data_IF_426503319764
#
_entry.id   IF_426503319764
#
_cell.length_a   1.000
_cell.length_b   1.000
_cell.length_c   1.000
_cell.angle_alpha   90.00
_cell.angle_beta   90.00
_cell.angle_gamma   90.00
#
_symmetry.space_group_name_H-M   'P 1'
#
loop_
_entity.id
_entity.type
_entity.pdbx_description
1 polymer ?
#
# COMPACT_ATOMS: atom_id res chain seq x y z
N UNK A 1 -30.50 15.05 -4.49
CA UNK A 1 -29.32 15.19 -5.98
C UNK A 1 -28.94 13.73 -6.46
N UNK A 2 -29.74 13.13 -7.23
CA UNK A 2 -29.83 11.78 -7.88
C UNK A 2 -28.86 11.82 -8.57
N UNK A 3 -27.02 11.48 -8.02
CA UNK A 3 -26.09 12.18 -8.93
C UNK A 3 -25.28 10.68 -9.98
N UNK A 4 -26.50 9.36 -10.01
CA UNK A 4 -26.33 8.25 -11.05
C UNK A 4 -27.46 7.56 -10.86
N UNK A 5 -28.39 6.98 -11.55
CA UNK A 5 -29.16 5.37 -11.45
C UNK A 5 -28.51 4.59 -10.96
N UNK A 6 -27.15 4.61 -10.64
CA UNK A 6 -26.63 3.42 -9.83
C UNK A 6 -27.12 3.06 -8.46
N UNK A 7 -28.08 2.27 -8.16
CA UNK A 7 -28.42 2.01 -6.96
C UNK A 7 -27.46 0.86 -6.68
N UNK A 8 -26.57 1.28 -5.96
CA UNK A 8 -25.81 0.07 -4.68
C UNK A 8 -25.98 -0.72 -4.35
N UNK A 9 -27.04 -0.76 -3.56
CA UNK A 9 -28.10 -1.52 -2.53
C UNK A 9 -29.33 -1.52 -2.45
N UNK A 10 -30.47 -2.51 -3.08
CA UNK A 10 -31.32 -2.64 -3.50
C UNK A 10 -31.74 -3.28 -1.48
N UNK A 11 -32.22 -3.23 -0.45
CA UNK A 11 -32.84 -3.70 0.47
C UNK A 11 -34.28 -4.49 0.07
N UNK A 12 -34.33 -5.57 -0.57
CA UNK A 12 -35.88 -5.83 -0.52
C UNK A 12 -36.68 -6.19 1.32
N UNK A 13 -37.78 -6.07 1.31
CA UNK A 13 -38.20 -6.49 2.58
C UNK A 13 -38.11 -7.69 3.57
N UNK A 14 -37.75 -8.80 2.55
CA UNK A 14 -37.13 -9.88 3.19
C UNK A 14 -35.99 -10.45 3.81
N UNK A 15 -35.02 -9.51 3.87
CA UNK A 15 -33.46 -9.58 4.23
C UNK A 15 -32.68 -10.15 3.57
N UNK A 16 -33.17 -10.53 2.24
CA UNK A 16 -32.40 -11.52 1.11
C UNK A 16 -31.74 -10.18 0.28
N UNK A 17 -30.19 -10.42 -0.13
CA UNK A 17 -29.57 -9.45 -0.41
C UNK A 17 -29.72 -9.77 -1.77
N UNK A 18 -30.74 -9.37 -2.32
CA UNK A 18 -30.58 -9.20 -4.43
C UNK A 18 -29.51 -8.21 -4.61
N UNK A 19 -28.03 -8.56 -4.42
CA UNK A 19 -27.31 -8.09 -6.12
C UNK A 19 -27.63 -7.48 -7.24
N UNK A 20 -27.60 -5.96 -7.01
CA UNK A 20 -28.14 -5.62 -8.16
C UNK A 20 -27.21 -5.71 -9.17
N UNK A 21 -27.91 -5.66 -10.76
CA UNK A 21 -27.12 -5.94 -11.77
C UNK A 21 -25.05 -5.29 -12.01
N UNK A 22 -24.55 -6.37 -12.01
CA UNK A 22 -23.47 -6.08 -11.77
C UNK A 22 -22.66 -5.56 -13.75
N UNK A 23 -23.81 -5.70 -14.49
CA UNK A 23 -23.83 -5.05 -15.84
C UNK A 23 -23.53 -3.43 -15.69
N UNK A 24 -22.75 -3.04 -16.85
CA UNK A 24 -23.06 -1.68 -17.02
C UNK A 24 -24.18 -1.13 -17.81
N UNK A 25 -24.53 0.33 -17.71
CA UNK A 25 -25.96 0.49 -18.39
C UNK A 25 -25.45 0.87 -20.02
N UNK A 26 -24.96 0.69 -20.13
CA UNK A 26 -23.97 0.95 -21.54
C UNK A 26 -22.68 -0.33 -21.58
N UNK A 27 -22.76 -0.40 -23.31
CA UNK A 27 -21.19 -1.27 -23.68
C UNK A 27 -20.21 -0.70 -23.31
N UNK A 28 -19.53 -1.59 -22.65
CA UNK A 28 -17.95 -0.88 -22.25
C UNK A 28 -16.88 -0.21 -23.37
N UNK A 29 -17.09 -0.26 -24.76
CA UNK A 29 -16.59 0.22 -25.59
C UNK A 29 -16.93 1.96 -25.80
N UNK A 30 -18.13 1.86 -25.01
CA UNK A 30 -18.65 3.08 -25.17
C UNK A 30 -18.17 4.74 -24.24
N UNK A 31 -17.92 3.54 -22.82
CA UNK A 31 -17.43 4.26 -21.97
C UNK A 31 -16.60 5.74 -21.82
N UNK A 32 -16.17 6.57 -20.99
CA UNK A 32 -15.72 7.40 -21.27
C UNK A 32 -13.96 7.08 -20.83
N UNK A 33 -13.06 7.15 -21.74
CA UNK A 33 -11.39 6.26 -21.24
C UNK A 33 -10.66 7.74 -21.58
N UNK A 34 -9.69 7.37 -20.45
CA UNK A 34 -8.69 8.45 -19.69
C UNK A 34 -7.40 7.49 -20.71
N UNK A 35 -6.62 8.64 -21.25
CA UNK A 35 -5.44 8.43 -22.38
C UNK A 35 -4.27 8.55 -21.43
N UNK A 36 -4.25 9.25 -20.36
CA UNK A 36 -3.10 9.61 -19.72
C UNK A 36 -2.34 9.08 -18.50
N UNK A 37 -2.33 7.79 -18.86
CA UNK A 37 -1.49 6.87 -17.82
C UNK A 37 -0.13 6.68 -17.87
N UNK A 38 0.14 7.62 -19.46
CA UNK A 38 1.65 7.00 -19.96
C UNK A 38 2.24 8.39 -20.18
N UNK A 39 2.37 9.37 -19.62
CA UNK A 39 2.16 10.75 -19.86
C UNK A 39 3.80 10.92 -20.07
N UNK A 40 4.34 10.39 -19.27
CA UNK A 40 6.16 10.23 -19.09
C UNK A 40 6.98 8.94 -19.99
N UNK A 41 6.07 8.34 -20.64
CA UNK A 41 6.77 6.90 -21.18
C UNK A 41 7.83 7.54 -22.12
N UNK A 42 7.99 8.29 -22.95
CA UNK A 42 8.97 9.10 -23.28
C UNK A 42 10.51 8.91 -22.58
N UNK A 43 10.54 9.48 -20.82
CA UNK A 43 11.16 9.32 -20.51
C UNK A 43 11.37 8.01 -19.53
N UNK A 44 10.58 7.84 -18.98
CA UNK A 44 10.21 6.39 -18.39
C UNK A 44 10.38 4.67 -18.54
N UNK A 45 10.83 4.92 -20.05
CA UNK A 45 10.17 3.21 -20.54
C UNK A 45 11.77 2.69 -20.31
N UNK A 46 12.76 3.47 -19.73
CA UNK A 46 14.12 3.04 -19.55
C UNK A 46 14.10 2.92 -18.14
N UNK A 47 14.28 1.47 -17.09
CA UNK A 47 13.93 1.27 -15.98
C UNK A 47 14.42 2.53 -14.61
N UNK A 48 15.69 2.64 -15.14
CA UNK A 48 16.80 3.81 -13.89
C UNK A 48 16.13 5.42 -14.15
N UNK A 49 15.53 5.26 -15.27
CA UNK A 49 15.16 6.71 -15.30
C UNK A 49 13.41 6.67 -14.34
N UNK A 50 13.16 5.73 -14.89
CA UNK A 50 11.44 5.21 -14.03
C UNK A 50 11.76 5.25 -12.53
N UNK A 51 12.75 4.04 -11.89
CA UNK A 51 13.31 4.08 -10.79
C UNK A 51 13.22 5.84 -10.36
N UNK A 52 14.32 6.76 -10.72
CA UNK A 52 14.46 8.18 -10.34
C UNK A 52 13.47 8.88 -10.27
N UNK A 53 12.36 8.52 -11.12
CA UNK A 53 10.90 9.57 -10.89
C UNK A 53 10.05 8.64 -10.05
N UNK A 54 9.98 7.41 -9.69
CA UNK A 54 9.11 6.57 -8.43
C UNK A 54 9.74 6.98 -7.14
N UNK A 55 11.21 7.14 -6.83
CA UNK A 55 11.80 7.76 -5.62
C UNK A 55 11.82 9.05 -5.04
N UNK A 56 11.35 10.02 -6.32
CA UNK A 56 10.96 11.12 -6.23
C UNK A 56 9.65 11.60 -5.98
N UNK A 57 8.70 10.65 -6.53
CA UNK A 57 7.11 10.30 -6.17
C UNK A 57 7.47 10.00 -4.14
N UNK A 58 7.87 9.38 -3.98
CA UNK A 58 7.99 8.95 -2.46
C UNK A 58 8.55 9.97 -1.47
N UNK A 59 9.68 10.74 -2.22
CA UNK A 59 9.57 11.38 -1.39
C UNK A 59 8.89 12.70 -1.24
N UNK A 60 8.32 13.27 -2.57
CA UNK A 60 6.66 14.09 -2.46
C UNK A 60 5.93 13.49 -1.88
N UNK A 61 5.54 12.24 -1.62
CA UNK A 61 4.63 11.67 -0.53
C UNK A 61 4.75 11.47 0.56
N UNK A 62 6.00 11.37 1.34
CA UNK A 62 6.61 11.47 2.53
C UNK A 62 6.31 13.26 3.02
N UNK A 63 6.54 14.01 2.27
CA UNK A 63 6.79 15.45 2.42
C UNK A 63 5.40 16.32 2.56
N UNK A 64 4.44 15.81 1.78
CA UNK A 64 3.27 16.76 1.74
C UNK A 64 2.10 16.78 2.65
N UNK A 65 1.84 15.53 3.49
CA UNK A 65 0.96 15.58 4.39
C UNK A 65 2.52 15.63 5.81
N UNK A 66 3.68 15.79 6.00
CA UNK A 66 4.45 15.93 6.74
C UNK A 66 3.73 16.31 8.32
N UNK A 67 3.34 18.13 7.84
CA UNK A 67 2.92 19.02 8.87
C UNK A 67 1.53 18.42 9.33
N UNK A 68 0.79 17.61 9.12
CA UNK A 68 -0.13 17.15 9.73
C UNK A 68 0.26 15.97 10.68
N UNK A 69 0.88 15.01 9.92
CA UNK A 69 1.19 13.69 10.23
C UNK A 69 2.13 13.95 11.51
N UNK A 70 2.93 14.96 12.06
CA UNK A 70 3.95 15.06 12.72
C UNK A 70 2.97 15.58 14.56
N UNK A 71 1.80 16.03 14.02
CA UNK A 71 1.21 16.59 14.91
C UNK A 71 -0.02 15.28 15.55
N UNK A 72 -0.35 14.69 14.53
CA UNK A 72 -1.35 13.69 14.91
C UNK A 72 -0.41 12.93 16.30
N UNK A 73 0.34 12.38 15.34
CA UNK A 73 1.53 11.17 16.30
C UNK A 73 2.78 12.19 17.02
N UNK A 74 2.33 13.54 17.58
CA UNK A 74 3.42 14.02 18.22
C UNK A 74 4.30 13.02 19.71
N UNK A 75 3.48 12.00 20.01
CA UNK A 75 3.36 11.74 21.23
C UNK A 75 4.87 10.36 20.49
N UNK A 76 4.58 10.61 19.29
CA UNK A 76 5.19 8.89 19.09
C UNK A 76 7.14 9.18 18.71
N UNK A 77 7.72 8.53 19.02
CA UNK A 77 9.27 8.92 19.04
C UNK A 77 9.39 9.14 17.71
N UNK A 78 9.04 9.07 16.49
CA UNK A 78 9.30 9.47 15.13
C UNK A 78 8.20 10.50 14.85
N UNK A 79 7.60 11.00 15.60
CA UNK A 79 6.33 11.80 14.99
C UNK A 79 5.68 11.24 14.40
N UNK A 80 5.73 10.11 14.06
CA UNK A 80 4.84 9.05 12.89
C UNK A 80 5.50 9.62 11.71
N UNK A 81 6.72 10.08 11.76
CA UNK A 81 7.47 9.87 10.12
C UNK A 81 6.99 8.46 9.47
N UNK A 82 7.31 7.19 9.56
CA UNK A 82 6.58 6.46 9.13
C UNK A 82 5.36 6.52 8.46
N UNK A 83 4.73 7.43 8.59
CA UNK A 83 3.27 7.23 8.11
C UNK A 83 3.07 8.07 6.62
N UNK A 84 3.88 9.09 6.88
CA UNK A 84 3.93 10.59 5.79
C UNK A 84 3.39 10.02 4.09
N UNK A 85 4.21 9.33 3.72
CA UNK A 85 3.88 8.30 2.53
C UNK A 85 2.74 8.26 2.13
N UNK A 86 2.28 7.68 3.80
CA UNK A 86 0.98 6.58 3.41
C UNK A 86 -0.50 7.56 3.68
N UNK A 87 0.15 8.49 4.29
CA UNK A 87 -1.11 9.60 5.10
C UNK A 87 -1.20 10.19 3.71
N UNK A 88 -0.16 10.72 2.92
CA UNK A 88 -0.23 11.87 1.54
C UNK A 88 -1.25 10.72 0.69
N UNK A 89 -0.26 9.66 0.39
CA UNK A 89 -1.64 8.59 -0.20
C UNK A 89 -3.09 8.30 -0.81
N UNK A 90 -3.15 8.20 0.83
CA UNK A 90 -4.85 7.88 1.24
C UNK A 90 -5.38 8.51 1.19
N UNK A 91 -4.97 10.27 1.74
CA UNK A 91 -5.83 11.72 1.74
C UNK A 91 -5.62 11.51 0.25
N UNK A 92 -4.77 11.91 -0.52
CA UNK A 92 -4.90 12.52 -1.99
C UNK A 92 -5.69 11.26 -2.86
N UNK A 93 -5.37 10.13 -2.88
CA UNK A 93 -6.29 9.30 -3.52
C UNK A 93 -7.68 9.07 -2.96
N UNK A 94 -8.32 9.39 -1.94
CA UNK A 94 -9.76 9.41 -1.68
C UNK A 94 -10.31 10.61 -2.18
N UNK A 95 -9.68 12.14 -2.35
CA UNK A 95 -10.13 13.22 -2.54
C UNK A 95 -10.39 13.11 -4.27
N UNK A 96 -9.63 12.35 -5.41
CA UNK A 96 -9.60 12.20 -6.86
C UNK A 96 -10.82 11.35 -6.61
N UNK A 97 -10.39 9.60 -5.97
CA UNK A 97 -11.64 8.42 -5.84
C UNK A 97 -13.07 9.11 -5.74
N UNK A 98 -13.01 10.06 -4.74
CA UNK A 98 -14.48 10.09 -4.62
C UNK A 98 -15.06 11.12 -5.14
N UNK A 99 -13.95 12.03 -6.16
CA UNK A 99 -14.94 13.09 -7.36
C UNK A 99 -15.02 12.58 -8.29
N UNK A 100 -14.33 11.59 -9.06
CA UNK A 100 -14.27 10.93 -10.18
C UNK A 100 -15.51 9.77 -9.66
N UNK A 101 -15.50 9.18 -8.66
CA UNK A 101 -16.73 8.43 -8.95
C UNK A 101 -18.47 8.88 -8.12
N UNK A 102 -18.17 10.79 -8.11
CA UNK A 102 -19.18 11.15 -8.14
C UNK A 102 -19.58 12.02 -9.79
N UNK A 103 -18.22 11.51 -10.82
CA UNK A 103 -18.57 12.36 -11.96
C UNK A 103 -18.44 13.23 -11.96
N UNK A 104 -17.71 14.00 -10.79
CA UNK A 104 -17.21 15.34 -11.09
C UNK A 104 -16.27 16.31 -11.80
N UNK A 105 -14.69 14.76 -11.92
CA UNK A 105 -13.82 14.66 -12.68
C UNK A 105 -13.56 13.97 -12.84
N UNK A 106 -12.48 13.52 -14.25
CA UNK A 106 -11.99 12.62 -15.06
C UNK A 106 -11.01 12.12 -13.86
N UNK A 107 -10.55 10.54 -13.69
CA UNK A 107 -9.66 9.93 -13.17
C UNK A 107 -8.32 10.16 -14.00
N UNK A 108 -7.69 11.73 -14.14
CA UNK A 108 -6.63 12.45 -14.90
C UNK A 108 -5.67 12.30 -14.25
N UNK A 109 -3.95 12.31 -14.57
CA UNK A 109 -2.43 13.05 -14.04
C UNK A 109 -2.64 13.90 -13.31
N UNK A 110 -3.41 15.14 -14.26
CA UNK A 110 -3.69 16.16 -13.51
C UNK A 110 -3.99 16.80 -12.60
N UNK A 111 -5.51 15.72 -11.95
CA UNK A 111 -6.11 16.09 -10.61
C UNK A 111 -5.38 15.51 -9.86
N UNK A 112 -4.71 14.01 -9.89
CA UNK A 112 -3.64 13.41 -9.04
C UNK A 112 -2.94 14.30 -8.18
N UNK A 113 -2.34 15.40 -9.46
CA UNK A 113 -1.13 16.31 -9.42
C UNK A 113 -1.78 16.84 -8.23
N UNK A 114 -3.32 17.43 -8.57
CA UNK A 114 -3.91 18.76 -8.14
C UNK A 114 -4.07 18.15 -6.77
N UNK A 115 -4.53 17.07 -6.51
CA UNK A 115 -4.91 16.58 -5.03
C UNK A 115 -3.62 16.73 -4.32
N UNK A 116 -2.55 16.08 -4.82
CA UNK A 116 -0.97 15.92 -3.43
C UNK A 116 -0.91 17.30 -3.17
N UNK A 117 -0.72 18.19 -4.32
CA UNK A 117 -0.71 20.03 -3.82
C UNK A 117 -1.46 20.44 -3.08
N UNK A 118 -2.59 20.11 -3.45
CA UNK A 118 -4.07 20.72 -2.35
C UNK A 118 -3.93 19.98 -0.95
N UNK A 119 -3.52 18.58 -0.74
CA UNK A 119 -3.40 18.47 0.39
C UNK A 119 -1.65 18.89 0.98
N UNK A 120 -0.86 18.99 0.64
CA UNK A 120 -0.01 19.72 0.95
C UNK A 120 0.28 21.06 1.30
N UNK A 121 -0.86 21.82 0.95
CA UNK A 121 -1.02 23.48 0.86
C UNK A 121 -1.98 23.47 2.23
N UNK A 122 -2.76 22.60 2.02
CA UNK A 122 -3.77 22.53 3.44
C UNK A 122 -3.25 22.13 4.59
N UNK A 123 -2.24 20.86 5.01
CA UNK A 123 -1.32 20.64 5.73
C UNK A 123 -0.29 21.26 5.99
N UNK A 124 0.01 22.70 5.38
CA UNK A 124 0.94 23.59 5.63
C UNK A 124 0.15 24.66 6.25
N UNK A 125 -0.59 25.41 5.44
CA UNK A 125 -1.82 25.81 6.40
C UNK A 125 -2.16 25.49 8.05
N UNK A 126 -2.64 24.49 8.02
CA UNK A 126 -3.43 24.19 9.12
C UNK A 126 -2.02 23.81 10.26
N UNK A 127 -0.83 23.64 9.52
CA UNK A 127 0.43 23.43 10.46
C UNK A 127 0.37 24.56 11.12
N UNK A 128 0.54 25.97 9.86
CA UNK A 128 0.72 27.37 10.04
C UNK A 128 0.14 27.72 11.15
N UNK A 129 -1.09 27.93 11.21
CA UNK A 129 -1.95 28.23 12.40
C UNK A 129 -2.17 27.89 13.81
N UNK A 130 -1.58 26.42 14.03
CA UNK A 130 -1.30 25.68 15.27
C UNK A 130 -0.68 25.53 16.04
N UNK A 131 0.84 26.26 14.88
CA UNK A 131 2.20 26.06 15.70
C UNK A 131 2.72 27.27 16.57
N UNK A 132 2.47 27.12 17.79
CA UNK A 132 4.22 27.70 18.72
C UNK A 132 4.69 27.71 17.92
N UNK A 133 5.84 28.98 18.69
CA UNK A 133 7.11 29.22 18.11
C UNK A 133 8.21 28.54 18.52
N UNK A 134 7.87 27.92 20.08
CA UNK A 134 8.57 26.43 20.15
C UNK A 134 8.70 25.67 19.46
N UNK A 135 8.03 25.08 18.70
CA UNK A 135 7.52 24.18 17.67
C UNK A 135 7.67 24.28 16.37
N UNK A 136 8.31 25.44 16.23
CA UNK A 136 8.65 26.17 14.67
C UNK A 136 10.56 25.87 14.70
N UNK A 137 11.00 26.00 16.05
CA UNK A 137 12.94 25.72 16.21
C UNK A 137 12.67 24.43 16.72
N UNK A 138 12.38 23.31 16.68
CA UNK A 138 12.44 21.77 16.82
C UNK A 138 13.08 21.02 15.99
N UNK A 139 14.90 21.12 15.78
CA UNK A 139 14.98 20.65 14.97
C UNK A 139 14.94 19.02 14.72
N UNK A 140 13.66 18.49 14.01
CA UNK A 140 13.05 17.41 13.94
C UNK A 140 14.19 16.32 13.23
N UNK A 141 14.67 16.87 12.32
CA UNK A 141 15.33 16.06 11.44
C UNK A 141 16.99 15.74 12.16
N UNK A 142 17.01 16.18 13.66
CA UNK A 142 18.18 15.47 14.24
C UNK A 142 17.73 14.76 15.34
N UNK A 143 16.08 13.99 15.10
CA UNK A 143 15.64 12.70 15.83
C UNK A 143 16.18 11.50 14.95
N UNK A 144 17.10 11.00 16.49
CA UNK A 144 17.57 9.69 15.56
C UNK A 144 16.26 7.92 15.11
N UNK A 145 15.24 8.60 15.70
CA UNK A 145 14.03 7.87 15.21
C UNK A 145 13.63 8.10 14.02
N UNK A 146 13.53 9.56 14.15
CA UNK A 146 13.24 9.66 12.28
C UNK A 146 13.99 9.14 11.29
N UNK A 147 15.38 9.50 11.50
CA UNK A 147 16.09 8.99 10.64
C UNK A 147 16.20 7.19 10.55
N UNK A 148 15.96 6.97 11.47
CA UNK A 148 16.08 5.05 11.77
C UNK A 148 14.44 4.66 11.24
N UNK A 149 13.31 5.37 10.83
CA UNK A 149 11.81 4.89 10.35
C UNK A 149 12.57 4.70 8.62
N UNK A 150 12.97 6.27 8.31
CA UNK A 150 13.80 6.66 6.80
C UNK A 150 14.58 5.68 6.63
N UNK A 151 15.20 5.09 7.33
CA UNK A 151 16.47 4.34 7.29
C UNK A 151 15.40 2.59 7.18
N UNK A 152 14.27 2.41 7.48
CA UNK A 152 13.49 1.43 7.83
C UNK A 152 13.14 1.37 6.30
N UNK A 153 12.14 2.30 5.67
CA UNK A 153 11.94 2.33 4.29
C UNK A 153 12.77 2.19 3.51
N UNK A 154 13.66 2.79 3.30
CA UNK A 154 14.41 2.46 2.40
C UNK A 154 15.00 1.48 2.13
N UNK A 155 15.79 0.96 3.39
CA UNK A 155 16.43 -0.61 3.47
C UNK A 155 15.28 -1.55 3.03
N UNK A 156 13.78 -1.68 3.26
CA UNK A 156 13.41 -2.57 2.99
C UNK A 156 12.26 -2.12 1.94
N UNK A 157 12.25 -1.43 1.09
CA UNK A 157 12.18 -1.26 -0.68
C UNK A 157 13.19 -1.58 -1.03
N UNK A 158 14.51 -0.96 -0.28
CA UNK A 158 15.91 -1.49 -1.39
C UNK A 158 16.00 -3.28 -1.35
N UNK A 159 15.66 -3.66 -0.24
CA UNK A 159 15.93 -5.18 -0.56
C UNK A 159 14.56 -6.20 -1.32
N UNK A 160 13.53 -5.26 -1.30
CA UNK A 160 12.47 -6.31 -2.06
C UNK A 160 12.96 -5.67 -3.54
N UNK A 161 13.15 -4.49 -3.91
CA UNK A 161 13.40 -3.98 -5.56
C UNK A 161 14.93 -4.89 -5.60
N UNK A 162 15.72 -5.28 -5.09
CA UNK A 162 17.18 -6.22 -5.43
C UNK A 162 16.22 -8.02 -5.41
N UNK A 163 15.75 -7.95 -5.22
CA UNK A 163 14.88 -9.42 -4.95
C UNK A 163 14.37 -9.30 -6.29
N UNK A 164 13.50 -8.39 -6.46
CA UNK A 164 13.00 -8.00 -7.79
C UNK A 164 13.86 -8.10 -9.31
N UNK A 165 15.00 -7.23 -8.96
CA UNK A 165 16.02 -7.23 -10.08
C UNK A 165 16.77 -8.57 -10.37
N UNK A 166 16.70 -9.27 -8.89
CA UNK A 166 17.22 -10.82 -9.14
C UNK A 166 16.21 -11.83 -9.57
N UNK A 167 14.64 -11.63 -9.27
CA UNK A 167 13.60 -12.58 -9.58
C UNK A 167 12.96 -11.75 -10.48
N UNK A 168 13.52 -11.41 -11.97
CA UNK A 168 12.84 -10.93 -12.67
C UNK A 168 11.17 -11.45 -13.01
N UNK A 169 10.74 -12.94 -13.21
CA UNK A 169 9.72 -13.57 -13.56
C UNK A 169 8.77 -13.27 -12.40
N UNK A 170 7.92 -12.65 -12.68
CA UNK A 170 6.73 -12.77 -11.37
C UNK A 170 5.77 -13.52 -11.70
N UNK A 171 5.67 -14.69 -12.74
CA UNK A 171 4.90 -15.98 -13.25
C UNK A 171 5.77 -16.90 -12.70
N UNK A 172 4.78 -17.62 -11.69
CA UNK A 172 5.11 -19.10 -11.79
C UNK A 172 4.62 -19.91 -12.64
N UNK A 173 5.83 -20.76 -13.44
CA UNK A 173 5.22 -21.48 -14.88
C UNK A 173 4.52 -22.63 -14.62
N UNK A 174 4.79 -23.25 -12.99
CA UNK A 174 3.95 -24.63 -12.27
C UNK A 174 2.45 -24.28 -11.48
N UNK A 175 2.33 -23.11 -10.90
CA UNK A 175 1.82 -22.90 -9.95
C UNK A 175 0.96 -21.70 -9.99
N UNK A 176 1.35 -20.73 -11.04
CA UNK A 176 1.22 -19.38 -11.88
C UNK A 176 1.25 -18.67 -11.05
N UNK A 177 -0.35 -17.34 -10.66
CA UNK A 177 -0.60 -16.54 -9.59
C UNK A 177 -1.50 -15.69 -10.18
N UNK A 178 -1.57 -14.72 -9.24
CA UNK A 178 -2.83 -13.68 -9.67
C UNK A 178 -2.49 -12.45 -9.94
N UNK A 179 -1.25 -12.41 -10.38
CA UNK A 179 -0.53 -11.10 -11.18
C UNK A 179 -1.45 -10.94 -12.28
N UNK A 180 -1.51 -11.91 -13.48
CA UNK A 180 -2.35 -11.36 -14.46
C UNK A 180 -3.61 -11.07 -14.17
N UNK A 181 -4.46 -11.33 -12.95
CA UNK A 181 -5.45 -10.83 -12.70
C UNK A 181 -5.73 -8.95 -11.78
N UNK A 182 -4.29 -8.85 -11.27
CA UNK A 182 -4.18 -8.12 -10.45
C UNK A 182 -3.96 -6.61 -11.39
N UNK A 183 -2.71 -7.45 -12.78
CA UNK A 183 -2.47 -6.47 -13.64
C UNK A 183 -3.21 -5.74 -14.83
N UNK A 184 -4.24 -6.72 -14.68
CA UNK A 184 -5.42 -6.46 -15.72
C UNK A 184 -6.84 -5.53 -14.78
N UNK A 185 -6.62 -5.59 -13.34
CA UNK A 185 -7.54 -4.20 -12.44
C UNK A 185 -6.86 -3.31 -12.29
N UNK A 186 -5.46 -2.93 -12.43
CA UNK A 186 -4.88 -2.08 -12.29
C UNK A 186 -5.35 -1.13 -13.91
N UNK A 187 -4.54 -1.93 -14.73
CA UNK A 187 -4.88 -1.80 -16.32
C UNK A 187 -6.19 -0.55 -16.75
N UNK A 188 -7.30 -2.05 -16.03
CA UNK A 188 -8.57 -1.28 -16.43
C UNK A 188 -9.21 0.35 -15.61
N UNK A 189 -8.38 0.19 -13.88
CA UNK A 189 -8.47 1.51 -13.37
C UNK A 189 -7.78 2.80 -14.16
N UNK A 190 -6.54 2.39 -14.59
CA UNK A 190 -5.75 3.53 -15.22
C UNK A 190 -6.20 3.96 -16.51
N UNK A 191 -6.89 2.79 -17.31
CA UNK A 191 -8.20 3.60 -18.83
C UNK A 191 -9.50 3.82 -18.15
N UNK A 192 -10.01 3.59 -16.72
CA UNK A 192 -11.61 4.50 -15.79
C UNK A 192 -11.91 5.57 -15.87
N UNK A 193 -12.66 6.54 -16.41
CA UNK A 193 -11.78 7.74 -16.61
C UNK A 193 -13.09 8.19 -14.72
N UNK A 194 -14.31 7.33 -14.94
CA UNK A 194 -14.98 7.33 -13.59
C UNK A 194 -15.27 6.21 -13.02
N UNK A 195 -15.54 5.96 -11.59
CA UNK A 195 -15.43 4.81 -10.61
C UNK A 195 -17.31 4.35 -10.56
N UNK A 196 -17.36 3.00 -10.04
CA UNK A 196 -16.37 1.75 -10.51
C UNK A 196 -15.79 1.83 -11.87
N UNK A 197 -14.70 1.17 -11.98
CA UNK A 197 -14.21 0.81 -13.27
C UNK A 197 -14.71 -0.56 -14.51
N UNK A 198 -14.65 -0.46 -15.04
CA UNK A 198 -15.01 -1.99 -15.55
C UNK A 198 -14.10 -3.06 -15.16
N UNK A 199 -15.05 -4.37 -15.52
CA UNK A 199 -14.15 -5.44 -15.43
C UNK A 199 -13.68 -5.63 -16.78
N UNK A 200 -12.26 -6.37 -16.71
CA UNK A 200 -11.49 -6.75 -17.74
C UNK A 200 -12.29 -8.17 -17.76
N UNK A 201 -12.81 -8.96 -16.85
CA UNK A 201 -12.97 -10.58 -17.51
C UNK A 201 -14.13 -10.56 -17.59
N UNK A 202 -15.42 -9.74 -17.52
CA UNK A 202 -16.50 -9.71 -17.59
C UNK A 202 -17.03 -8.74 -18.40
N UNK A 203 -17.45 -9.19 -19.64
CA UNK A 203 -17.73 -8.34 -20.73
C UNK A 203 -18.86 -7.58 -20.23
N UNK A 204 -18.86 -6.03 -20.62
CA UNK A 204 -19.99 -5.15 -20.35
C UNK A 204 -20.15 -5.23 -18.49
N UNK A 205 -19.66 -5.96 -17.82
CA UNK A 205 -19.45 -5.97 -16.27
C UNK A 205 -18.49 -4.32 -15.53
N UNK A 206 -19.26 -4.34 -14.08
CA UNK A 206 -18.29 -3.26 -13.53
C UNK A 206 -17.51 -3.91 -12.39
N UNK A 207 -16.47 -3.74 -12.48
CA UNK A 207 -15.55 -4.24 -11.49
C UNK A 207 -16.04 -4.30 -10.30
N UNK A 208 -16.68 -5.53 -9.67
CA UNK A 208 -16.85 -6.31 -8.22
C UNK A 208 -16.20 -6.90 -7.47
N UNK A 209 -15.10 -6.22 -7.44
CA UNK A 209 -13.95 -6.60 -6.57
C UNK A 209 -13.62 -5.63 -5.39
N UNK A 210 -12.91 -5.98 -4.13
CA UNK A 210 -12.23 -4.62 -3.70
C UNK A 210 -10.96 -3.45 -4.05
N UNK A 211 -11.24 -3.15 -5.18
CA UNK A 211 -10.39 -2.57 -5.73
C UNK A 211 -9.68 -1.32 -5.44
N UNK A 212 -10.12 -0.63 -4.12
CA UNK A 212 -10.07 0.67 -3.65
C UNK A 212 -8.05 0.70 -3.35
N UNK A 213 -7.77 -0.91 -2.98
CA UNK A 213 -6.15 -0.79 -2.69
C UNK A 213 -5.49 -0.78 -4.19
N UNK A 214 -6.00 -1.52 -5.18
CA UNK A 214 -5.43 -1.24 -6.68
C UNK A 214 -5.48 0.11 -7.08
N UNK A 215 -6.52 0.84 -6.94
CA UNK A 215 -6.33 2.12 -7.53
C UNK A 215 -5.55 3.01 -6.68
N UNK A 216 -5.37 2.75 -5.38
CA UNK A 216 -4.29 3.53 -4.93
C UNK A 216 -2.66 3.33 -5.40
N UNK A 217 -2.56 2.10 -6.03
CA UNK A 217 -1.29 1.73 -6.90
C UNK A 217 -1.68 2.48 -8.41
N UNK A 218 -2.53 2.42 -8.65
CA UNK A 218 -2.90 3.09 -9.78
C UNK A 218 -2.72 4.81 -10.03
N UNK A 219 -3.14 5.25 -8.63
CA UNK A 219 -3.43 6.79 -8.01
C UNK A 219 -1.58 6.86 -8.44
N UNK A 220 -0.73 5.89 -7.99
CA UNK A 220 0.91 6.49 -8.00
C UNK A 220 1.53 6.54 -9.24
N UNK A 221 0.83 5.15 -10.18
CA UNK A 221 1.03 5.39 -11.71
C UNK A 221 0.43 6.34 -12.23
N UNK A 222 -0.38 6.69 -11.84
CA UNK A 222 -0.91 7.79 -12.77
C UNK A 222 0.17 9.45 -12.62
N UNK A 223 0.20 9.79 -11.08
CA UNK A 223 1.35 10.66 -10.85
C UNK A 223 2.37 10.70 -11.33
N UNK A 224 2.95 9.65 -12.02
CA UNK A 224 4.46 9.41 -12.53
C UNK A 224 4.52 9.25 -13.81
N UNK A 225 3.33 8.46 -14.24
CA UNK A 225 3.26 8.26 -16.32
C UNK A 225 3.83 7.39 -16.45
N UNK A 226 4.53 6.40 -15.49
CA UNK A 226 5.68 5.58 -15.74
C UNK A 226 4.52 4.33 -16.44
N UNK A 227 4.97 3.73 -17.62
CA UNK A 227 4.49 2.18 -17.61
C UNK A 227 4.64 1.45 -17.26
N UNK A 228 2.59 0.85 -16.83
CA UNK A 228 2.39 -0.14 -16.18
C UNK A 228 3.40 -1.07 -15.77
N UNK A 229 4.02 -1.62 -16.76
CA UNK A 229 4.59 -3.04 -16.80
C UNK A 229 6.01 -2.95 -15.87
N UNK A 230 6.20 -1.63 -15.79
CA UNK A 230 7.94 -1.18 -14.61
C UNK A 230 7.22 -0.78 -13.57
N UNK A 231 6.20 0.42 -13.52
CA UNK A 231 5.71 1.18 -12.32
C UNK A 231 4.61 -0.23 -11.09
N UNK A 232 4.44 -1.52 -12.04
CA UNK A 232 3.95 -2.59 -10.94
C UNK A 232 4.98 -3.14 -10.64
N UNK A 233 6.24 -3.04 -10.53
CA UNK A 233 7.64 -3.59 -10.07
C UNK A 233 7.85 -2.76 -8.84
N UNK A 234 7.35 -1.58 -8.57
CA UNK A 234 8.01 -0.23 -8.45
C UNK A 234 6.94 -0.16 -6.79
N UNK A 235 5.83 -0.45 -7.33
CA UNK A 235 4.58 -0.46 -6.02
C UNK A 235 4.50 -1.52 -4.88
N UNK A 236 5.10 -2.44 -5.55
CA UNK A 236 5.11 -3.81 -4.56
C UNK A 236 6.06 -3.63 -3.45
N UNK A 237 7.66 -3.30 -3.83
CA UNK A 237 8.24 -3.15 -3.08
C UNK A 237 7.93 -1.82 -1.84
N UNK A 238 7.00 -0.83 -2.48
CA UNK A 238 6.77 0.47 -1.66
C UNK A 238 5.97 -0.28 -0.59
N UNK A 239 4.63 -0.96 -1.17
CA UNK A 239 4.24 -1.55 -0.18
C UNK A 239 4.56 -2.09 1.05
N UNK A 240 5.35 -3.22 0.78
CA UNK A 240 5.99 -3.65 1.95
C UNK A 240 6.76 -2.59 2.84
N UNK A 241 7.49 -1.65 2.13
CA UNK A 241 8.37 -0.73 2.69
C UNK A 241 7.55 0.40 3.82
N UNK A 242 5.97 0.26 3.21
CA UNK A 242 5.08 0.90 4.00
C UNK A 242 4.88 0.79 5.25
N UNK A 243 4.37 -0.69 5.01
CA UNK A 243 4.17 -1.94 6.50
C UNK A 243 4.94 -1.82 7.22
N UNK A 244 6.58 -2.13 7.12
CA UNK A 244 7.64 -1.97 7.65
C UNK A 244 8.14 -0.61 8.01
N UNK A 245 7.66 0.49 7.70
CA UNK A 245 7.91 1.60 8.08
C UNK A 245 7.24 2.14 9.47
N UNK A 246 5.37 1.81 9.31
CA UNK A 246 4.46 1.85 9.67
C UNK A 246 4.35 1.02 11.38
N UNK A 247 5.09 -0.27 11.29
CA UNK A 247 5.29 -1.22 12.06
C UNK A 247 6.57 -0.52 12.97
N UNK A 248 7.50 0.38 12.32
CA UNK A 248 8.78 0.41 13.25
C UNK A 248 7.37 2.02 14.39
N UNK A 249 7.22 2.79 13.54
CA UNK A 249 6.69 4.14 14.13
C UNK A 249 5.51 3.45 14.97
N UNK A 250 4.94 2.36 15.15
CA UNK A 250 3.72 1.60 16.40
C UNK A 250 4.51 0.78 17.31
N UNK A 251 5.63 0.55 17.18
CA UNK A 251 6.24 -0.58 18.31
C UNK A 251 7.01 0.25 18.59
N UNK A 252 7.92 1.32 18.21
CA UNK A 252 8.69 2.48 18.69
C UNK A 252 8.02 3.06 19.67
N UNK A 253 6.60 3.32 19.28
CA UNK A 253 5.49 4.20 20.86
C UNK A 253 4.98 3.50 21.80
N UNK A 254 5.01 2.26 21.27
CA UNK A 254 4.67 0.79 22.02
C UNK A 254 5.60 1.24 23.47
N UNK A 255 6.79 0.84 22.84
CA UNK A 255 7.83 0.25 23.56
C UNK A 255 8.53 1.54 24.60
N UNK A 256 8.07 2.57 23.86
CA UNK A 256 8.40 3.94 24.42
C UNK A 256 7.51 3.96 25.67
N UNK A 257 5.90 4.50 25.37
CA UNK A 257 4.94 4.26 26.48
C UNK A 257 5.33 3.31 27.62
N UNK A 258 5.73 1.92 27.64
CA UNK A 258 5.88 1.23 28.53
C UNK A 258 7.67 1.13 29.35
N UNK A 259 8.35 1.83 28.86
CA UNK A 259 10.17 1.65 29.28
C UNK A 259 10.21 3.48 29.10
N UNK A 260 9.73 4.30 29.07
CA UNK A 260 10.15 5.40 28.77
C UNK A 260 11.66 6.01 28.69
N UNK A 261 12.22 4.69 27.32
CA UNK A 261 13.39 4.99 27.34
C UNK A 261 13.85 4.87 25.86
N UNK A 262 14.25 5.92 25.43
CA UNK A 262 14.64 6.11 23.65
C UNK A 262 15.15 5.40 22.87
N UNK A 263 16.19 4.57 23.86
CA UNK A 263 16.96 3.91 23.27
C UNK A 263 16.15 1.74 23.01
N UNK A 264 15.66 1.82 23.93
CA UNK A 264 14.31 0.63 23.86
C UNK A 264 13.49 0.88 23.01
N UNK A 265 12.74 1.84 22.88
CA UNK A 265 12.13 2.33 22.17
C UNK A 265 12.19 1.97 20.38
N UNK A 266 13.74 2.55 20.02
CA UNK A 266 14.38 2.16 18.78
C UNK A 266 14.65 1.00 18.57
N UNK A 267 14.53 -0.13 19.53
CA UNK A 267 14.75 -1.45 19.26
C UNK A 267 14.17 -1.84 19.42
N UNK A 268 12.51 -1.76 20.10
CA UNK A 268 11.17 -2.39 19.88
C UNK A 268 10.81 -1.98 18.50
N UNK A 269 11.01 -0.26 17.94
CA UNK A 269 10.78 -0.41 16.68
C UNK A 269 11.33 -1.25 15.63
N UNK A 270 12.69 -1.59 15.91
CA UNK A 270 13.25 -2.30 14.79
C UNK A 270 13.03 -4.02 14.90
N UNK A 271 12.85 -4.30 15.98
CA UNK A 271 12.31 -5.99 16.45
C UNK A 271 10.52 -5.99 16.17
N UNK A 272 9.58 -4.53 16.14
CA UNK A 272 8.40 -4.39 15.39
C UNK A 272 8.89 -4.86 14.11
N UNK A 273 9.64 -4.36 13.42
CA UNK A 273 9.87 -4.71 11.25
C UNK A 273 10.10 -5.60 11.45
N UNK A 274 10.95 -6.65 12.33
CA UNK A 274 11.53 -8.33 12.00
C UNK A 274 9.67 -9.22 12.01
N UNK A 275 9.48 -8.60 13.41
CA UNK A 275 8.06 -9.35 13.78
C UNK A 275 6.67 -9.50 12.80
N UNK A 276 6.49 -8.01 12.36
CA UNK A 276 5.53 -7.84 11.33
C UNK A 276 5.61 -8.14 10.13
N UNK A 277 7.19 -7.63 9.23
CA UNK A 277 7.79 -7.99 8.01
C UNK A 277 7.92 -9.30 7.35
N UNK A 278 8.69 -9.41 8.54
CA UNK A 278 9.64 -10.76 8.03
C UNK A 278 9.35 -11.70 8.59
N UNK A 279 8.68 -12.21 9.77
CA UNK A 279 8.56 -13.20 10.57
C UNK A 279 6.97 -14.16 9.53
N UNK A 280 7.38 -15.23 9.83
CA UNK A 280 6.31 -15.75 9.33
C UNK A 280 5.73 -17.06 10.14
N UNK A 281 4.85 -18.22 10.14
CA UNK A 281 4.43 -18.93 11.02
C UNK A 281 5.16 -19.75 12.09
N UNK A 282 5.13 -20.58 12.69
CA UNK A 282 5.85 -21.70 13.89
C UNK A 282 6.15 -22.86 12.85
N UNK A 283 5.80 -23.36 11.09
CA UNK A 283 6.24 -23.75 10.33
C UNK A 283 7.63 -24.33 10.29
N UNK A 284 8.38 -23.66 10.59
CA UNK A 284 9.52 -23.11 10.31
C UNK A 284 10.65 -23.84 11.88
N UNK A 285 9.65 -23.63 12.95
CA UNK A 285 10.20 -24.07 14.40
C UNK A 285 9.62 -25.75 14.22
N UNK A 286 8.46 -26.09 13.69
CA UNK A 286 7.87 -27.10 13.38
C UNK A 286 9.03 -28.18 12.93
N UNK A 287 9.62 -28.23 11.41
CA UNK A 287 10.43 -28.43 11.35
C UNK A 287 11.93 -29.06 11.37
N UNK A 288 12.15 -27.60 12.48
CA UNK A 288 13.56 -27.67 13.19
C UNK A 288 13.23 -28.82 14.07
N UNK A 289 12.28 -28.76 14.69
CA UNK A 289 12.10 -29.83 16.02
C UNK A 289 12.34 -31.23 15.02
N UNK A 290 11.11 -31.55 14.22
CA UNK A 290 10.90 -32.42 13.54
C UNK A 290 12.43 -33.22 13.01
N UNK A 291 13.09 -32.36 12.60
CA UNK A 291 14.90 -32.43 11.77
C UNK A 291 15.63 -33.16 13.29
N UNK A 292 15.76 -32.23 14.67
CA UNK A 292 16.87 -32.34 15.68
C UNK A 292 15.83 -34.33 16.09
N UNK A 293 14.48 -34.52 15.73
CA UNK A 293 13.92 -35.33 15.96
C UNK A 293 14.27 -36.46 15.20
N UNK A 294 15.01 -36.34 13.74
CA UNK A 294 15.35 -37.24 12.81
C UNK A 294 14.05 -38.26 11.98
N UNK A 295 12.30 -36.98 12.38
CA UNK A 295 11.45 -37.71 11.37
C UNK A 295 11.30 -36.50 9.96
N UNK A 296 12.54 -35.50 9.99
CA UNK A 296 12.30 -35.11 8.54
C UNK A 296 13.69 -34.28 8.85
N UNK A 297 13.99 -34.41 7.50
CA UNK A 297 15.13 -33.37 7.36
C UNK A 297 14.87 -32.08 7.25
N UNK A 298 15.66 -30.99 7.90
CA UNK A 298 15.49 -29.23 7.94
C UNK A 298 16.56 -28.99 6.52
N UNK A 299 16.88 -29.29 5.58
CA UNK A 299 16.68 -28.64 4.25
C UNK A 299 15.87 -29.59 3.43
N UNK A 300 15.41 -29.32 2.85
CA UNK A 300 14.17 -29.91 1.76
C UNK A 300 14.07 -29.41 0.38
N UNK A 301 13.10 -29.47 0.01
CA UNK A 301 13.00 -28.80 -1.16
C UNK A 301 12.73 -26.76 -1.54
N UNK A 302 12.55 -26.64 -2.15
CA UNK A 302 11.79 -25.09 -2.02
C UNK A 302 10.19 -25.16 -2.13
N UNK A 303 9.68 -26.36 -2.51
CA UNK A 303 8.34 -26.35 -2.25
C UNK A 303 7.34 -26.02 -0.59
N UNK A 304 7.93 -27.16 -0.34
CA UNK A 304 8.17 -27.17 1.13
C UNK A 304 8.27 -25.81 1.83
N UNK A 305 9.44 -25.02 1.87
CA UNK A 305 9.75 -24.00 2.79
C UNK A 305 8.87 -22.89 2.06
N UNK A 306 8.70 -22.80 0.64
CA UNK A 306 7.96 -21.49 -0.12
C UNK A 306 6.08 -21.81 0.48
N UNK A 307 5.93 -23.30 0.29
CA UNK A 307 4.20 -22.77 0.17
C UNK A 307 3.84 -23.57 1.54
N UNK A 308 4.01 -24.73 1.98
CA UNK A 308 3.63 -24.86 2.75
C UNK A 308 3.61 -24.65 4.45
N UNK A 309 4.34 -23.62 4.53
CA UNK A 309 4.38 -22.27 5.51
C UNK A 309 2.54 -21.77 5.09
N UNK A 310 2.66 -21.52 3.82
CA UNK A 310 0.73 -20.83 3.75
C UNK A 310 0.10 -21.73 3.89
N UNK A 311 -0.06 -22.93 3.61
CA UNK A 311 -1.12 -24.10 3.81
C UNK A 311 -1.53 -25.21 5.37
N UNK A 312 -1.16 -24.38 5.97
CA UNK A 312 -1.14 -24.89 7.48
C UNK A 312 -3.12 -24.89 7.75
N UNK A 313 -3.50 -24.67 7.36
CA UNK A 313 -4.87 -24.54 8.28
C UNK A 313 -5.37 -25.75 6.60
N UNK A 314 -6.28 -26.81 7.20
CA UNK A 314 -6.87 -27.89 6.08
C UNK A 314 -8.21 -26.88 5.33
N UNK A 315 -8.53 -27.06 3.98
CA UNK A 315 -9.28 -27.20 3.72
C UNK A 315 -8.71 -25.84 2.25
N UNK A 316 -8.29 -26.58 1.93
CA UNK A 316 -7.46 -25.23 0.61
C UNK A 316 -7.57 -23.84 0.87
N UNK A 317 -6.93 -23.54 1.88
CA UNK A 317 -7.35 -21.78 2.75
C UNK A 317 -5.78 -21.47 1.98
N UNK A 318 -5.17 -19.98 2.09
CA UNK A 318 -4.01 -19.84 1.37
C UNK A 318 -3.71 -18.73 2.68
N UNK A 319 -2.98 -18.80 3.26
CA UNK A 319 -2.61 -17.91 4.37
C UNK A 319 -1.04 -16.83 4.37
N UNK A 320 -1.09 -15.98 3.85
CA UNK A 320 0.17 -15.24 3.57
C UNK A 320 0.09 -14.65 4.97
N UNK A 321 1.70 -14.27 5.07
CA UNK A 321 2.37 -13.73 6.17
C UNK A 321 3.26 -12.53 4.87
N UNK A 322 3.62 -11.02 5.52
CA UNK A 322 3.85 -10.13 4.52
C UNK A 322 5.11 -10.14 3.83
N UNK A 323 5.66 -10.88 4.61
CA UNK A 323 7.34 -11.95 4.00
C UNK A 323 7.01 -12.92 2.80
N UNK A 324 6.22 -13.36 2.89
CA UNK A 324 5.59 -14.21 1.80
C UNK A 324 5.20 -13.88 -0.03
N UNK A 325 4.44 -13.21 0.89
CA UNK A 325 3.79 -11.57 -0.29
C UNK A 325 4.63 -10.96 -0.72
N UNK A 326 5.82 -10.37 0.04
CA UNK A 326 6.84 -9.41 -0.49
C UNK A 326 7.55 -10.65 -1.95
N UNK A 327 7.92 -11.44 -1.39
CA UNK A 327 8.84 -12.61 -2.21
C UNK A 327 8.14 -13.26 -3.40
N UNK A 328 6.49 -13.00 -3.33
CA UNK A 328 5.91 -13.93 -4.41
C UNK A 328 5.43 -13.08 -4.89
N UNK A 329 5.30 -11.89 -4.77
CA UNK A 329 4.83 -10.55 -5.68
C UNK A 329 3.93 -9.68 -6.07
N UNK A 330 2.88 -10.48 -5.79
CA UNK A 330 1.58 -10.66 -6.39
C UNK A 330 0.71 -9.06 -5.31
N UNK A 331 0.16 -7.80 -6.11
CA UNK A 331 -0.31 -6.82 -5.27
C UNK A 331 -1.41 -7.18 -4.76
N UNK A 332 -2.18 -7.91 -4.31
CA UNK A 332 -3.43 -8.66 -4.16
C UNK A 332 -3.77 -7.48 -2.94
N UNK A 333 -5.36 -7.43 -2.54
CA UNK A 333 -5.79 -6.09 -2.01
C UNK A 333 -5.70 -6.59 -0.48
N UNK A 334 -5.36 -7.79 0.20
CA UNK A 334 -4.56 -7.96 1.34
C UNK A 334 -3.51 -7.13 1.94
N UNK A 335 -2.44 -7.04 0.70
CA UNK A 335 -0.86 -6.73 0.79
C UNK A 335 -0.87 -5.02 0.92
N UNK A 336 -2.29 -4.17 0.17
CA UNK A 336 -2.10 -2.73 -0.10
C UNK A 336 -2.97 -2.65 1.38
N UNK A 337 -3.68 -3.21 1.93
CA UNK A 337 -4.46 -3.15 3.19
C UNK A 337 -3.40 -3.32 4.29
N UNK A 338 -2.07 -3.79 4.57
CA UNK A 338 -1.24 -3.57 5.07
C UNK A 338 -1.15 -2.75 5.99
N UNK A 339 -0.38 -1.77 5.55
CA UNK A 339 0.00 -0.75 6.25
C UNK A 339 -0.86 0.03 6.49
N UNK A 340 -2.13 0.07 5.55
CA UNK A 340 -3.42 0.61 6.22
C UNK A 340 -3.94 0.81 7.27
N UNK A 341 -4.13 -0.80 8.28
CA UNK A 341 -4.26 -1.41 9.30
C UNK A 341 -3.25 -0.99 10.52
N UNK A 342 -1.88 -1.18 9.95
CA UNK A 342 -0.79 -0.62 11.22
C UNK A 342 -0.91 0.77 11.57
N UNK A 343 -1.52 1.77 9.98
CA UNK A 343 -2.00 3.32 10.59
C UNK A 343 -2.87 3.27 11.38
N UNK A 344 -4.37 2.45 11.28
CA UNK A 344 -5.30 2.29 11.96
C UNK A 344 -4.69 2.14 13.46
N UNK A 345 -4.10 1.28 13.88
CA UNK A 345 -3.71 0.96 14.89
C UNK A 345 -2.70 2.29 16.04
N UNK A 346 -2.07 3.10 14.91
CA UNK A 346 -1.46 4.08 15.49
C UNK A 346 -2.16 5.14 15.87
N UNK A 347 -3.01 5.17 15.10
CA UNK A 347 -4.38 6.58 14.89
C UNK A 347 -4.77 5.88 16.58
N UNK A 348 -4.98 4.71 16.74
CA UNK A 348 -6.13 4.07 17.86
C UNK A 348 -4.85 4.33 19.00
N UNK A 349 -3.97 3.66 18.91
CA UNK A 349 -2.55 4.08 20.09
C UNK A 349 -2.56 5.85 20.11
N UNK A 350 -2.79 6.58 19.55
CA UNK A 350 -2.60 7.78 19.96
C UNK A 350 -3.95 8.38 20.75
N UNK A 351 -5.18 7.88 20.67
CA UNK A 351 -6.28 8.10 20.78
C UNK A 351 -6.18 7.62 22.75
N UNK A 352 -6.01 6.55 23.12
CA UNK A 352 -5.59 6.13 23.96
C UNK A 352 -4.36 6.47 25.12
N UNK A 353 -3.56 7.37 24.59
CA UNK A 353 -2.43 8.35 24.93
C UNK A 353 -2.88 9.41 25.44
#
# INVERSE_FOLDING_TARGET
MQLSNRSWFQVEGNGDYVQGPISLDQPVGTLPIVDDARWSAALTSDSWAALLVWLLLLIVLQLAMWPVVRRVFARFPDRGWGFGRLVTLLVSGYLVWIMASLELIAFRAVWCGVAVVAAGIGAYLLGRWRSSAASRRDPWYRNRSILLSEGVFWSVFGLFLIYRLVNHDSYHPSWGGEKPMEFAHINAILRSAHFPPYDPWYADGQLNYYYYGMYLVAFMMKLTGIPSEIAFNLAQPTMIALLAAGAFSVASALTAALTKSPTLARLGGLIGVILVSFSGNLVVAARLVASLTGQAPLLSDYEYWFWEPTRFIPLITIHEFPYFTGTYADLHAHVVALPMTVLVIGLCFVLVQ
#
